data_IF_270040984154
#
_entry.id   IF_270040984154
#
_cell.length_a   1.000
_cell.length_b   1.000
_cell.length_c   1.000
_cell.angle_alpha   90.00
_cell.angle_beta   90.00
_cell.angle_gamma   90.00
#
_symmetry.space_group_name_H-M   'P 1'
#
loop_
_entity.id
_entity.type
_entity.pdbx_description
1 polymer ?
#
# COMPACT_ATOMS: atom_id res chain seq x y z
N UNK A 1 9.10 -7.80 10.96
CA UNK A 1 9.91 -9.00 10.55
C UNK A 1 10.05 -10.57 10.68
N UNK A 2 10.13 -10.55 12.40
CA UNK A 2 9.90 -11.59 13.00
C UNK A 2 9.04 -12.74 12.96
N UNK A 3 7.80 -12.38 12.27
CA UNK A 3 6.46 -13.47 12.31
C UNK A 3 6.81 -13.81 10.70
N UNK A 4 7.74 -13.40 10.09
CA UNK A 4 7.35 -14.04 8.81
C UNK A 4 9.06 -15.04 8.48
N UNK A 5 8.86 -15.78 7.88
CA UNK A 5 9.47 -17.15 7.55
C UNK A 5 10.60 -16.86 6.19
N UNK A 6 11.60 -17.06 5.84
CA UNK A 6 12.69 -17.03 5.10
C UNK A 6 11.63 -16.96 3.46
N UNK A 7 11.20 -18.22 3.47
CA UNK A 7 10.13 -18.69 2.27
C UNK A 7 8.99 -17.14 2.17
N UNK A 8 8.53 -17.11 2.88
CA UNK A 8 7.10 -15.79 2.81
C UNK A 8 7.89 -14.72 2.63
N UNK A 9 9.25 -14.22 3.35
CA UNK A 9 9.90 -12.73 2.23
C UNK A 9 10.48 -13.09 1.26
N UNK A 10 10.80 -14.75 0.77
CA UNK A 10 11.10 -14.61 -0.35
C UNK A 10 10.09 -15.00 -1.64
N UNK A 11 9.07 -15.46 -1.27
CA UNK A 11 7.71 -14.88 -1.62
C UNK A 11 7.40 -13.87 -1.93
N UNK A 12 7.43 -12.67 -1.28
CA UNK A 12 6.90 -11.23 -1.26
C UNK A 12 7.83 -10.93 -2.52
N UNK A 13 9.14 -10.59 -2.46
CA UNK A 13 10.09 -10.48 -3.26
C UNK A 13 9.98 -11.03 -4.51
N UNK A 14 9.89 -12.25 -4.56
CA UNK A 14 9.42 -13.00 -5.86
C UNK A 14 8.07 -12.36 -7.27
N UNK A 15 6.85 -12.36 -5.96
CA UNK A 15 5.92 -11.30 -6.45
C UNK A 15 6.23 -9.95 -7.05
N UNK A 16 6.44 -9.28 -5.85
CA UNK A 16 7.51 -8.07 -6.43
C UNK A 16 8.14 -7.84 -7.52
N UNK A 17 8.62 -9.21 -8.17
CA UNK A 17 9.60 -9.03 -9.79
C UNK A 17 9.20 -9.59 -10.52
N UNK A 18 7.76 -9.97 -10.63
CA UNK A 18 6.54 -10.41 -11.24
C UNK A 18 6.30 -8.87 -11.55
N UNK A 19 5.59 -8.55 -10.82
CA UNK A 19 5.02 -6.85 -10.79
C UNK A 19 5.36 -6.29 -11.36
N UNK A 20 6.93 -6.12 -11.30
CA UNK A 20 7.89 -5.08 -11.92
C UNK A 20 8.09 -5.73 -13.55
N UNK A 21 7.92 -6.97 -14.12
CA UNK A 21 7.99 -7.12 -15.16
C UNK A 21 6.89 -7.51 -16.22
N UNK A 22 5.34 -7.21 -15.44
CA UNK A 22 4.28 -7.28 -16.10
C UNK A 22 3.03 -6.14 -16.13
N UNK A 23 2.12 -6.20 -16.72
CA UNK A 23 1.10 -5.29 -16.57
C UNK A 23 0.01 -5.86 -15.54
N UNK A 24 0.26 -5.88 -14.12
CA UNK A 24 -0.97 -6.04 -13.36
C UNK A 24 -1.91 -5.02 -13.18
N UNK A 25 -2.34 -4.71 -14.22
CA UNK A 25 -3.97 -3.72 -14.28
C UNK A 25 -5.06 -4.10 -13.59
N UNK A 26 -5.76 -3.21 -12.55
CA UNK A 26 -6.96 -3.83 -11.99
C UNK A 26 -7.24 -4.96 -10.94
N UNK A 27 -5.77 -5.35 -10.27
CA UNK A 27 -5.79 -6.57 -9.37
C UNK A 27 -7.21 -5.87 -8.39
N UNK A 28 -6.73 -4.79 -7.90
CA UNK A 28 -7.16 -4.27 -6.93
C UNK A 28 -8.67 -3.50 -7.29
N UNK A 29 -9.38 -3.57 -8.11
CA UNK A 29 -10.49 -2.83 -8.76
C UNK A 29 -11.66 -3.15 -7.77
N UNK A 30 -12.36 -2.03 -7.51
CA UNK A 30 -13.28 -2.25 -6.28
C UNK A 30 -12.75 -2.91 -5.02
N UNK A 31 -11.68 -2.56 -4.74
CA UNK A 31 -11.09 -3.17 -3.12
C UNK A 31 -10.95 -0.94 -2.70
N UNK A 32 -10.92 -0.69 -1.62
CA UNK A 32 -10.53 0.42 -1.53
C UNK A 32 -9.25 0.17 0.25
N UNK A 33 -8.74 0.91 0.04
CA UNK A 33 -7.45 1.29 1.30
C UNK A 33 -7.66 2.17 2.02
N UNK A 34 -7.64 2.17 2.99
CA UNK A 34 -7.40 3.73 4.02
C UNK A 34 -6.20 3.79 4.54
N UNK A 35 -5.60 5.26 4.19
CA UNK A 35 -4.47 5.57 3.93
C UNK A 35 -4.25 5.74 5.82
N UNK A 36 -3.68 5.87 6.76
CA UNK A 36 -3.88 6.43 8.26
C UNK A 36 -2.23 6.59 8.70
N UNK A 37 -1.72 7.96 8.21
CA UNK A 37 -0.30 8.31 8.49
C UNK A 37 -0.68 9.38 9.66
N UNK A 38 -0.56 8.55 11.26
CA UNK A 38 -0.33 9.73 12.53
C UNK A 38 0.55 10.45 12.26
N UNK A 39 1.56 10.17 11.35
CA UNK A 39 2.66 11.21 11.72
C UNK A 39 3.35 11.42 10.12
N UNK A 40 3.74 12.43 9.73
CA UNK A 40 4.18 12.43 8.30
C UNK A 40 5.24 11.84 7.67
N UNK A 41 4.45 11.28 6.48
CA UNK A 41 6.04 10.57 6.22
C UNK A 41 5.56 10.42 4.82
N UNK A 42 5.51 11.71 3.90
CA UNK A 42 5.64 11.65 2.58
C UNK A 42 5.99 10.71 1.39
N UNK A 43 7.10 10.21 1.17
CA UNK A 43 7.59 8.94 1.18
C UNK A 43 6.74 7.86 0.51
N UNK A 44 6.27 7.66 2.38
CA UNK A 44 5.62 6.27 2.29
C UNK A 44 4.20 6.64 1.68
N UNK A 45 3.57 7.48 2.12
CA UNK A 45 2.55 7.66 2.07
C UNK A 45 2.23 7.43 0.03
N UNK A 46 2.86 8.52 -0.45
CA UNK A 46 3.04 8.62 -1.80
C UNK A 46 3.32 6.99 -1.92
N UNK A 47 4.32 6.55 -1.72
CA UNK A 47 4.38 4.97 -2.54
C UNK A 47 3.01 3.70 -1.92
N UNK A 48 2.47 4.21 -1.12
CA UNK A 48 1.59 3.25 -0.67
C UNK A 48 0.17 3.42 -1.63
N UNK A 49 -0.12 4.64 -1.60
CA UNK A 49 -1.16 5.39 -2.47
C UNK A 49 -1.08 5.10 -4.04
N UNK A 50 0.69 5.72 -4.44
CA UNK A 50 0.83 5.18 -6.09
C UNK A 50 0.33 3.73 -6.63
N UNK A 51 0.76 2.95 -5.25
CA UNK A 51 0.74 1.74 -6.03
C UNK A 51 -0.79 0.64 -5.34
N UNK A 52 -1.88 1.74 -4.75
CA UNK A 52 -3.04 1.35 -4.94
C UNK A 52 -3.38 1.26 -5.96
N UNK A 53 -3.41 2.97 -6.64
CA UNK A 53 -4.16 3.29 -7.65
C UNK A 53 -3.59 2.75 -8.71
N UNK A 54 -2.05 2.48 -9.10
CA UNK A 54 -1.74 1.43 -10.37
C UNK A 54 -2.81 0.39 -10.57
N UNK A 55 -2.87 -0.26 -9.17
CA UNK A 55 -3.66 -1.43 -9.64
C UNK A 55 -4.78 -1.58 -9.57
N UNK A 56 -5.57 -0.26 -9.98
CA UNK A 56 -7.15 0.22 -10.02
C UNK A 56 -8.02 0.13 -8.67
N UNK A 57 -7.54 0.21 -7.50
CA UNK A 57 -7.93 -0.12 -6.18
C UNK A 57 -8.25 1.91 -5.76
N UNK A 58 -8.91 2.11 -4.96
CA UNK A 58 -9.47 3.33 -4.34
C UNK A 58 -8.50 3.46 -3.30
N UNK A 59 -8.13 5.12 -2.95
CA UNK A 59 -7.60 5.12 -1.36
C UNK A 59 -8.52 5.95 -1.11
N UNK A 60 -8.81 6.04 0.46
CA UNK A 60 -9.33 6.63 1.50
C UNK A 60 -8.58 7.18 2.50
N UNK A 61 -9.06 8.21 3.31
CA UNK A 61 -7.70 8.68 4.37
C UNK A 61 -7.70 10.07 4.67
N UNK A 62 -6.23 10.22 5.45
CA UNK A 62 -6.06 11.93 5.99
C UNK A 62 -4.28 11.93 6.14
N UNK A 63 -4.31 13.38 5.47
CA UNK A 63 -2.97 13.61 5.11
C UNK A 63 -2.72 14.45 6.51
N UNK A 64 -3.63 14.84 7.22
CA UNK A 64 -2.95 15.41 8.76
C UNK A 64 -3.64 14.76 9.90
N UNK A 65 -2.73 14.53 10.81
CA UNK A 65 -3.12 14.03 11.76
C UNK A 65 -3.51 14.89 12.51
N UNK A 66 -3.87 16.10 12.65
CA UNK A 66 -5.05 17.22 12.96
C UNK A 66 -6.24 17.01 12.72
N UNK A 67 -6.51 16.77 11.67
CA UNK A 67 -8.01 16.35 11.39
C UNK A 67 -8.44 15.30 12.07
N UNK A 68 -7.78 14.33 12.61
CA UNK A 68 -8.21 13.08 13.14
C UNK A 68 -9.13 13.09 14.49
N UNK A 69 -10.05 13.46 14.60
CA UNK A 69 -10.90 13.47 16.04
C UNK A 69 -10.66 11.92 16.48
N UNK A 70 -10.04 12.29 17.64
CA UNK A 70 -10.04 11.35 18.61
C UNK A 70 -11.42 11.52 19.65
N UNK A 71 -12.47 10.74 19.75
CA UNK A 71 -12.89 10.97 20.76
C UNK A 71 -12.70 10.28 22.08
#
# INVERSE_FOLDING_TARGET
>A
MRDFSKEEILHVLKTAKKMEDGKFSDLLNGKIMASLFFEPSTRTRLSFESSMNSLGGRVIGFSDPKQSSSV
#
